data_IF_249827783736
#
_entry.id   IF_249827783736
#
_cell.length_a   1.000
_cell.length_b   1.000
_cell.length_c   1.000
_cell.angle_alpha   90.00
_cell.angle_beta   90.00
_cell.angle_gamma   90.00
#
_symmetry.space_group_name_H-M   'P 1'
#
loop_
_entity.id
_entity.type
_entity.pdbx_description
1 polymer ?
#
# COMPACT_ATOMS: atom_id res chain seq x y z
N UNK A 1 16.01 2.82 -3.48
CA UNK A 1 14.19 3.02 -4.45
C UNK A 1 13.29 3.56 -3.28
N UNK A 2 12.70 4.80 -3.59
CA UNK A 2 11.77 5.34 -2.84
C UNK A 2 9.94 4.60 -2.73
N UNK A 3 9.86 3.99 -1.85
CA UNK A 3 8.49 3.35 -2.57
C UNK A 3 7.56 4.05 -2.04
N UNK A 4 7.87 5.04 -1.15
CA UNK A 4 6.97 5.79 -1.04
C UNK A 4 6.44 6.82 -2.64
N UNK A 5 7.47 7.31 -2.64
CA UNK A 5 7.39 8.30 -4.32
C UNK A 5 6.39 6.86 -5.36
N UNK A 6 7.28 6.21 -5.40
CA UNK A 6 6.60 5.13 -6.28
C UNK A 6 5.28 4.20 -6.59
N UNK A 7 5.06 4.31 -4.72
CA UNK A 7 3.28 3.89 -5.11
C UNK A 7 2.75 4.76 -5.07
N UNK A 8 2.81 6.48 -4.35
CA UNK A 8 1.99 7.23 -5.15
C UNK A 8 2.16 7.86 -6.04
N UNK A 9 3.36 7.81 -7.44
CA UNK A 9 2.93 8.00 -8.52
C UNK A 9 2.11 6.69 -8.93
N UNK A 10 2.51 5.77 -8.97
CA UNK A 10 1.47 4.28 -9.61
C UNK A 10 -0.01 4.55 -9.44
N UNK A 11 -0.54 4.93 -8.16
CA UNK A 11 -1.97 4.96 -7.51
C UNK A 11 -1.95 6.48 -7.98
N UNK A 12 -2.12 7.13 -7.82
CA UNK A 12 -2.16 8.77 -8.39
C UNK A 12 -3.09 8.61 -9.53
N UNK A 13 -3.11 8.33 -10.64
CA UNK A 13 -4.07 8.07 -11.84
C UNK A 13 -4.93 7.13 -11.18
N UNK A 14 -5.03 6.84 -10.55
CA UNK A 14 -5.85 5.43 -10.36
C UNK A 14 -7.05 6.12 -9.67
N UNK A 15 -6.86 6.43 -8.08
CA UNK A 15 -7.39 6.88 -7.20
C UNK A 15 -8.43 8.33 -7.48
N UNK A 16 -9.21 8.99 -6.80
CA UNK A 16 -9.92 10.16 -6.68
C UNK A 16 -9.70 11.13 -6.02
N UNK A 17 -8.83 10.91 -4.90
CA UNK A 17 -8.13 11.55 -4.21
C UNK A 17 -6.74 11.11 -3.86
N UNK A 18 -6.12 11.67 -4.81
CA UNK A 18 -4.85 10.93 -4.91
C UNK A 18 -4.13 11.75 -3.59
N UNK A 19 -4.13 12.74 -3.80
CA UNK A 19 -3.92 13.68 -2.22
C UNK A 19 -3.94 13.22 -1.09
N UNK A 20 -4.55 12.39 -0.96
CA UNK A 20 -5.10 11.76 0.46
C UNK A 20 -5.09 10.60 0.39
N UNK A 21 -3.86 10.09 0.05
CA UNK A 21 -3.01 8.55 0.06
C UNK A 21 -1.94 9.13 0.80
N UNK A 22 -2.11 8.25 2.02
CA UNK A 22 -1.12 8.20 3.11
C UNK A 22 0.25 6.75 2.62
N UNK A 23 1.08 6.80 2.76
CA UNK A 23 2.07 5.58 2.62
C UNK A 23 3.35 5.61 3.43
N UNK A 24 3.19 5.20 4.54
CA UNK A 24 4.07 4.54 5.79
C UNK A 24 5.15 3.72 5.42
N UNK A 25 6.36 3.78 5.72
CA UNK A 25 7.18 2.92 5.72
C UNK A 25 7.83 2.39 6.54
N UNK A 26 8.09 1.36 7.22
CA UNK A 26 8.74 1.37 8.97
C UNK A 26 9.90 0.26 7.86
N UNK A 27 11.11 0.59 8.21
CA UNK A 27 12.50 -0.50 8.40
C UNK A 27 12.37 -0.92 9.54
N UNK A 28 13.16 -2.32 9.92
CA UNK A 28 13.64 -2.88 10.55
C UNK A 28 14.47 -4.36 9.97
N UNK A 29 16.01 -3.53 10.44
CA UNK A 29 16.40 -4.47 9.48
C UNK A 29 16.57 -4.77 8.27
N UNK A 30 16.48 -5.86 7.60
CA UNK A 30 15.93 -6.32 6.43
C UNK A 30 14.61 -5.89 5.97
N UNK A 31 13.66 -5.96 7.24
CA UNK A 31 12.11 -6.31 6.86
C UNK A 31 11.59 -4.78 6.71
N UNK A 32 10.79 -4.49 5.95
CA UNK A 32 10.38 -3.11 5.36
C UNK A 32 8.92 -3.35 5.80
N UNK A 33 8.14 -2.82 6.13
CA UNK A 33 6.77 -3.00 6.09
C UNK A 33 5.94 -1.36 5.70
N UNK A 34 5.27 -1.86 4.73
CA UNK A 34 4.88 -0.48 3.61
C UNK A 34 2.94 -0.30 4.16
N UNK A 35 2.41 0.57 4.61
CA UNK A 35 1.32 0.92 4.96
C UNK A 35 0.52 1.59 3.90
N UNK A 36 -0.58 1.39 3.51
CA UNK A 36 -0.93 2.61 2.10
C UNK A 36 -2.47 2.68 3.14
N UNK A 37 -2.92 3.79 3.63
CA UNK A 37 -4.37 4.20 3.89
C UNK A 37 -5.07 5.24 2.91
N UNK A 38 -6.13 4.97 2.46
CA UNK A 38 -6.79 5.71 1.55
C UNK A 38 -8.46 5.79 1.76
N UNK A 39 -8.57 7.01 1.55
CA UNK A 39 -10.19 7.19 2.11
C UNK A 39 -11.06 5.74 1.23
N UNK A 40 -12.17 5.77 1.88
CA UNK A 40 -13.17 4.23 1.64
C UNK A 40 -13.56 4.53 0.34
N UNK A 41 -13.77 5.36 -0.65
CA UNK A 41 -14.10 5.18 -1.78
C UNK A 41 -12.73 4.93 -2.92
N UNK A 42 -11.56 5.15 -2.17
CA UNK A 42 -10.50 4.80 -3.47
C UNK A 42 -9.69 3.52 -2.51
N UNK A 43 -10.58 2.55 -1.75
CA UNK A 43 -9.84 1.19 -1.09
C UNK A 43 -10.04 0.71 -2.02
N UNK A 44 -11.51 0.36 -2.97
CA UNK A 44 -11.35 -0.52 -3.73
C UNK A 44 -10.85 -0.69 -4.93
N UNK A 45 -9.86 0.90 -5.56
CA UNK A 45 -8.97 0.75 -6.62
C UNK A 45 -7.83 0.75 -6.35
N UNK A 46 -7.51 0.36 -5.06
CA UNK A 46 -6.43 -0.13 -4.61
C UNK A 46 -6.23 -1.89 -4.71
N UNK A 47 -7.59 -2.07 -3.73
CA UNK A 47 -7.43 -3.46 -3.88
C UNK A 47 -7.93 -3.72 -5.57
N UNK A 48 -8.57 -3.10 -6.73
CA UNK A 48 -8.66 -4.09 -7.70
C UNK A 48 -9.23 -4.83 -7.52
N UNK A 49 -9.96 -5.60 -8.64
CA UNK A 49 -10.89 -6.63 -9.21
C UNK A 49 -10.17 -7.86 -8.45
N UNK A 50 -10.72 -8.10 -7.99
CA UNK A 50 -10.41 -9.80 -7.33
C UNK A 50 -9.21 -9.73 -6.71
N UNK A 51 -9.07 -8.01 -6.24
CA UNK A 51 -7.71 -8.23 -5.61
C UNK A 51 -6.30 -8.03 -6.50
N UNK A 52 -6.50 -8.06 -7.79
CA UNK A 52 -5.37 -7.81 -8.45
C UNK A 52 -4.35 -6.56 -8.63
N UNK A 53 -4.95 -5.80 -8.50
CA UNK A 53 -4.11 -4.18 -8.07
C UNK A 53 -3.08 -4.65 -7.01
N UNK A 54 -3.94 -4.75 -5.85
CA UNK A 54 -3.46 -4.92 -4.61
C UNK A 54 -1.94 -5.61 -4.51
N UNK A 55 -2.42 -7.13 -5.34
CA UNK A 55 -1.43 -8.26 -5.57
C UNK A 55 -0.30 -7.96 -6.09
N UNK A 56 -0.62 -7.41 -7.55
CA UNK A 56 0.19 -6.48 -8.51
C UNK A 56 1.37 -5.46 -7.66
N UNK A 57 0.79 -4.72 -6.46
CA UNK A 57 1.98 -3.79 -5.68
C UNK A 57 2.36 -4.98 -5.17
N UNK A 58 2.35 -5.16 -4.81
CA UNK A 58 2.86 -6.81 -3.35
C UNK A 58 3.91 -7.06 -4.32
N UNK A 59 3.56 -7.35 -5.31
CA UNK A 59 4.47 -8.69 -6.53
C UNK A 59 6.06 -7.28 -6.78
N UNK A 60 5.36 -6.11 -7.03
CA UNK A 60 6.32 -4.89 -7.63
C UNK A 60 7.52 -4.56 -6.20
N UNK A 61 6.22 -4.29 -5.10
CA UNK A 61 7.18 -4.14 -3.97
C UNK A 61 8.09 -5.04 -3.74
N UNK A 62 8.08 -6.24 -3.71
CA UNK A 62 8.85 -7.47 -2.98
C UNK A 62 9.82 -7.49 -4.35
N UNK A 63 9.98 -7.51 -5.53
CA UNK A 63 10.71 -7.31 -6.33
C UNK A 63 11.73 -6.28 -6.61
N UNK A 64 11.16 -5.21 -6.25
CA UNK A 64 12.05 -4.44 -5.34
C UNK A 64 13.29 -4.25 -4.47
N UNK A 65 11.90 -4.68 -3.48
CA UNK A 65 12.91 -4.49 -1.96
C UNK A 65 14.00 -5.72 -2.47
N UNK A 66 13.99 -7.50 -3.33
CA UNK A 66 14.81 -8.36 -3.14
C UNK A 66 15.80 -7.25 -4.18
N UNK A 67 15.75 -7.09 -4.63
CA UNK A 67 17.03 -6.59 -5.87
C UNK A 67 18.18 -5.57 -4.73
N UNK A 68 17.17 -5.29 -3.62
CA UNK A 68 18.24 -4.40 -2.49
C UNK A 68 18.46 -4.95 -1.09
N UNK A 69 17.91 -6.36 -1.47
CA UNK A 69 18.31 -7.26 0.02
C UNK A 69 17.34 -6.89 1.45
N UNK A 70 16.47 -6.11 0.71
CA UNK A 70 15.16 -6.31 1.82
C UNK A 70 14.01 -7.25 1.54
N UNK A 71 13.11 -7.47 2.78
CA UNK A 71 12.08 -8.06 2.81
C UNK A 71 10.99 -7.51 2.67
N UNK A 72 10.42 -6.95 1.77
CA UNK A 72 9.20 -5.86 2.09
C UNK A 72 7.70 -6.44 2.18
N UNK A 73 6.74 -5.92 2.65
CA UNK A 73 5.77 -6.32 2.99
C UNK A 73 4.78 -4.95 2.80
N UNK A 74 3.56 -5.42 2.27
CA UNK A 74 2.41 -4.04 2.05
C UNK A 74 1.38 -4.59 2.12
N UNK A 75 1.09 -3.50 2.71
CA UNK A 75 -0.44 -3.89 3.66
C UNK A 75 -1.36 -2.63 3.27
N UNK A 76 -2.54 -2.33 3.15
CA UNK A 76 -3.45 -1.84 2.85
C UNK A 76 -4.48 -1.65 4.17
N UNK A 77 -4.21 -0.41 5.07
CA UNK A 77 -5.31 -0.07 6.03
C UNK A 77 -6.53 0.30 6.21
N UNK A 78 -7.22 -0.43 6.36
CA UNK A 78 -8.98 -0.19 6.13
C UNK A 78 -9.27 0.63 7.41
N UNK A 79 -9.15 1.65 7.78
CA UNK A 79 -9.50 2.12 9.32
C UNK A 79 -11.04 2.73 8.79
N UNK A 80 -12.21 2.41 9.48
CA UNK A 80 -13.34 3.20 9.42
C UNK A 80 -13.33 4.35 9.52
N UNK A 81 -14.34 5.39 9.15
CA UNK A 81 -14.55 6.36 10.04
C UNK A 81 -14.89 6.05 11.78
N UNK A 82 -15.23 4.92 12.33
CA UNK A 82 -15.02 4.99 14.08
C UNK A 82 -13.86 4.33 14.26
N UNK A 83 -13.38 4.17 13.72
CA UNK A 83 -11.25 3.85 13.87
C UNK A 83 -11.24 2.10 14.18
N UNK A 84 -12.10 1.50 13.90
CA UNK A 84 -11.96 0.39 14.12
C UNK A 84 -11.11 -0.48 12.40
N UNK A 85 -10.54 -1.59 13.16
CA UNK A 85 -9.86 -2.29 11.95
C UNK A 85 -10.45 -3.53 11.57
N UNK A 86 -10.34 -3.45 10.46
CA UNK A 86 -10.93 -4.82 9.60
C UNK A 86 -10.57 -5.97 10.16
N UNK A 87 -9.37 -6.40 10.82
CA UNK A 87 -8.53 -7.63 11.24
C UNK A 87 -8.90 -7.88 12.76
N UNK A 88 -9.56 -7.18 13.67
CA UNK A 88 -10.45 -7.21 14.13
C UNK A 88 -11.70 -8.30 14.33
N UNK A 89 -12.14 -8.00 13.14
CA UNK A 89 -13.34 -9.31 12.96
C UNK A 89 -13.11 -10.68 13.21
#
# INVERSE_FOLDING_TARGET
MDLEAFLKEVLAPVLDFPNELAVEVKKNGRQVDVSLRAPKADRGRIIGRNGKMISSLRALCRVAGDKQGFSVNLELVEDDADGRTPQEA
#
